data_IF_638298098102
#
_entry.id   IF_638298098102
#
_cell.length_a   1.000
_cell.length_b   1.000
_cell.length_c   1.000
_cell.angle_alpha   90.00
_cell.angle_beta   90.00
_cell.angle_gamma   90.00
#
_symmetry.space_group_name_H-M   'P 1'
#
loop_
_entity.id
_entity.type
_entity.pdbx_description
1 polymer ?
#
# COMPACT_ATOMS: atom_id res chain seq x y z
N UNK A 1 -3.07 2.45 -5.03
CA UNK A 1 -2.02 3.73 -6.00
C UNK A 1 -2.87 5.07 -5.48
N UNK A 2 -2.00 6.03 -6.62
CA UNK A 2 -2.67 7.08 -6.51
C UNK A 2 -1.21 8.16 -7.12
N UNK A 3 -1.56 9.41 -7.32
CA UNK A 3 -0.87 10.13 -8.28
C UNK A 3 0.80 10.67 -7.15
N UNK A 4 2.13 10.76 -7.33
CA UNK A 4 2.81 11.67 -6.66
C UNK A 4 2.81 13.19 -5.58
N UNK A 5 3.33 12.23 -4.71
CA UNK A 5 2.99 13.39 -3.32
C UNK A 5 1.85 13.58 -3.08
N UNK A 6 0.89 12.90 -3.14
CA UNK A 6 -0.71 13.41 -1.92
C UNK A 6 -0.29 12.10 -1.15
N UNK A 7 0.52 11.72 -0.74
CA UNK A 7 0.42 11.09 0.93
C UNK A 7 0.62 9.56 1.02
N UNK A 8 0.53 8.85 -0.15
CA UNK A 8 0.51 7.40 0.16
C UNK A 8 1.70 6.91 0.91
N UNK A 9 3.39 7.46 0.61
CA UNK A 9 4.40 6.71 1.86
C UNK A 9 3.62 6.92 3.25
N UNK A 10 3.35 8.16 3.63
CA UNK A 10 2.26 8.50 4.99
C UNK A 10 1.34 7.64 5.22
N UNK A 11 0.31 7.24 4.67
CA UNK A 11 -0.66 6.45 4.75
C UNK A 11 -0.53 5.26 5.22
N UNK A 12 0.74 4.32 4.14
CA UNK A 12 1.13 3.11 4.18
C UNK A 12 2.26 2.78 5.44
N UNK A 13 2.98 3.93 5.91
CA UNK A 13 3.62 3.96 7.16
C UNK A 13 2.88 3.73 8.35
N UNK A 14 1.69 4.65 8.31
CA UNK A 14 0.92 5.00 9.42
C UNK A 14 -0.18 3.27 9.17
N UNK A 15 -0.40 2.47 8.39
CA UNK A 15 -0.84 1.10 8.38
C UNK A 15 -0.08 0.37 8.97
N UNK A 16 1.30 0.14 8.37
CA UNK A 16 3.03 -0.41 9.12
C UNK A 16 2.60 -0.44 10.89
N UNK A 17 2.64 0.81 11.03
CA UNK A 17 2.88 1.01 12.73
C UNK A 17 1.67 0.54 13.50
N UNK A 18 0.27 0.77 12.27
CA UNK A 18 -1.26 0.25 13.66
C UNK A 18 -1.12 -1.43 13.44
N UNK A 19 -0.34 -2.20 12.51
CA UNK A 19 -0.03 -3.39 12.46
C UNK A 19 0.47 -3.57 13.88
N UNK A 20 2.02 -3.09 13.26
CA UNK A 20 2.81 -3.84 14.39
C UNK A 20 2.81 -3.47 15.99
N UNK A 21 1.78 -3.04 15.84
CA UNK A 21 1.42 -2.36 17.40
C UNK A 21 0.37 -3.08 18.49
N UNK A 22 -0.72 -3.71 17.17
CA UNK A 22 -1.92 -3.17 17.08
C UNK A 22 -3.10 -2.64 17.91
N UNK A 23 -2.37 -1.22 16.88
CA UNK A 23 -3.55 -0.52 17.74
C UNK A 23 -4.56 0.32 16.73
N UNK A 24 -5.58 0.28 16.92
CA UNK A 24 -7.37 0.69 15.96
C UNK A 24 -6.46 1.54 14.68
N UNK A 25 -7.20 1.13 13.87
CA UNK A 25 -6.88 2.59 12.92
C UNK A 25 -8.27 3.02 12.55
N UNK A 26 -8.50 3.90 12.41
CA UNK A 26 -10.18 4.50 12.14
C UNK A 26 -11.19 4.37 12.79
N UNK A 27 -10.73 3.96 14.11
CA UNK A 27 -12.30 2.42 14.53
C UNK A 27 -12.05 1.24 14.36
N UNK A 28 -11.51 1.08 12.91
CA UNK A 28 -11.33 -0.61 12.58
C UNK A 28 -10.74 -1.26 13.70
N UNK A 29 -10.08 -2.44 14.04
CA UNK A 29 -9.51 -3.77 15.19
C UNK A 29 -8.53 -3.68 14.16
N UNK A 30 -7.25 -4.28 14.52
CA UNK A 30 -5.95 -4.59 14.01
C UNK A 30 -5.67 -5.66 14.47
N UNK A 31 -5.23 -7.05 13.84
CA UNK A 31 -4.38 -7.95 14.28
C UNK A 31 -3.11 -7.60 14.36
N UNK A 32 -2.48 -7.37 15.35
CA UNK A 32 -0.97 -7.38 15.77
C UNK A 32 -0.14 -8.43 15.30
N UNK A 33 1.16 -8.18 14.57
CA UNK A 33 2.02 -8.66 13.86
C UNK A 33 3.07 -8.10 13.44
N UNK A 34 4.08 -9.03 13.39
CA UNK A 34 5.73 -8.16 12.68
C UNK A 34 5.30 -7.54 10.87
N UNK A 35 5.72 -6.51 10.72
CA UNK A 35 5.88 -5.65 9.47
C UNK A 35 6.91 -5.69 9.07
N UNK A 36 7.13 -6.17 7.71
CA UNK A 36 8.25 -5.53 6.70
C UNK A 36 8.02 -4.60 5.80
N UNK A 37 8.48 -3.19 5.86
CA UNK A 37 8.06 -2.53 4.59
C UNK A 37 9.06 -1.79 4.12
N UNK A 38 9.26 -2.40 2.52
CA UNK A 38 10.33 -2.37 1.78
C UNK A 38 10.10 -0.91 1.34
N UNK A 39 10.72 0.20 1.72
CA UNK A 39 10.61 1.52 1.37
C UNK A 39 12.13 1.72 0.18
N UNK A 40 11.37 1.37 -1.13
CA UNK A 40 12.32 1.26 -2.10
C UNK A 40 12.88 2.57 -2.75
N UNK A 41 12.39 3.99 -2.55
CA UNK A 41 12.36 4.94 -2.55
C UNK A 41 12.67 5.70 -1.75
N UNK A 42 12.73 5.26 -0.89
CA UNK A 42 13.62 6.19 0.53
C UNK A 42 14.62 5.38 1.30
N UNK A 43 15.40 6.48 1.75
CA UNK A 43 16.53 6.09 2.83
C UNK A 43 16.68 6.27 4.19
N UNK A 44 16.91 5.56 5.33
CA UNK A 44 17.01 5.20 6.17
C UNK A 44 16.60 6.73 7.30
N UNK A 45 17.20 7.65 6.96
CA UNK A 45 17.11 8.66 7.73
C UNK A 45 15.47 9.72 7.32
N UNK A 46 14.90 9.44 5.99
CA UNK A 46 14.15 10.04 5.76
C UNK A 46 12.72 9.38 6.67
N UNK A 47 12.94 8.02 6.60
CA UNK A 47 12.35 6.52 6.89
C UNK A 47 12.21 7.10 8.45
N UNK A 48 13.19 7.33 9.46
CA UNK A 48 13.15 7.73 10.93
C UNK A 48 12.86 9.08 11.17
N UNK A 49 13.01 9.57 9.79
CA UNK A 49 12.26 11.24 10.40
C UNK A 49 10.66 11.34 10.06
N UNK A 50 10.35 10.45 9.21
CA UNK A 50 8.67 10.60 8.82
C UNK A 50 7.83 9.77 9.96
N UNK A 51 8.94 8.25 10.50
CA UNK A 51 8.20 8.35 11.76
C UNK A 51 8.31 8.67 13.43
N UNK A 52 9.60 9.77 12.91
CA UNK A 52 9.58 10.08 14.25
C UNK A 52 8.48 11.55 14.52
N UNK A 53 8.42 12.28 13.37
CA UNK A 53 7.16 13.11 12.76
C UNK A 53 6.03 12.75 13.37
N UNK A 54 5.49 11.40 12.32
CA UNK A 54 4.41 10.62 13.17
C UNK A 54 4.16 10.45 14.46
N UNK A 55 4.76 9.79 14.96
CA UNK A 55 4.63 9.25 16.66
C UNK A 55 5.81 9.33 17.21
N UNK A 56 6.48 10.36 17.39
CA UNK A 56 7.71 10.39 18.32
C UNK A 56 8.86 9.40 18.10
N UNK A 57 9.14 8.78 19.88
CA UNK A 57 9.85 8.11 20.04
C UNK A 57 9.04 7.04 20.38
N UNK A 58 8.64 5.59 19.49
CA UNK A 58 8.09 4.99 19.92
C UNK A 58 8.01 3.94 19.45
N UNK A 59 7.85 2.43 20.46
CA UNK A 59 8.48 1.62 20.23
C UNK A 59 8.00 0.73 18.59
N UNK A 60 8.97 0.29 17.72
CA UNK A 60 9.01 -0.12 16.45
C UNK A 60 9.66 -1.85 16.21
N UNK A 61 9.40 -2.15 17.92
CA UNK A 61 10.21 -3.48 17.20
C UNK A 61 9.83 -4.58 16.79
N UNK A 62 8.94 -4.52 16.13
CA UNK A 62 7.77 -5.22 15.19
C UNK A 62 7.81 -4.53 14.02
N UNK A 63 8.36 -3.49 13.48
CA UNK A 63 8.40 -2.89 12.13
C UNK A 63 9.74 -2.72 11.61
N UNK A 64 9.95 -3.76 10.83
CA UNK A 64 11.18 -3.52 10.18
C UNK A 64 10.92 -2.78 9.17
N UNK A 65 12.33 -2.39 8.60
CA UNK A 65 12.47 -1.05 7.28
C UNK A 65 13.50 -1.59 6.07
N UNK A 66 13.14 -1.77 5.36
CA UNK A 66 14.61 -2.06 4.21
C UNK A 66 14.21 -1.28 2.79
N UNK A 67 15.52 -0.78 2.41
CA UNK A 67 15.93 0.61 1.59
C UNK A 67 16.19 -0.18 0.31
N UNK A 68 16.44 -1.29 0.53
CA UNK A 68 16.80 -2.46 -1.30
C UNK A 68 15.78 -3.82 -0.94
N UNK A 69 15.40 -3.70 -1.80
CA UNK A 69 14.98 -5.19 -2.42
C UNK A 69 15.29 -5.92 -3.65
N UNK A 70 15.76 -7.29 -3.57
CA UNK A 70 15.60 -7.79 -4.91
C UNK A 70 14.75 -7.91 -6.20
N UNK A 71 14.78 -8.33 -7.13
CA UNK A 71 13.53 -8.29 -8.11
C UNK A 71 12.84 -9.93 -8.00
N UNK A 72 11.83 -9.24 -8.39
CA UNK A 72 10.26 -10.49 -8.61
C UNK A 72 10.78 -11.23 -9.83
N UNK A 73 10.86 -12.61 -9.06
CA UNK A 73 11.43 -13.64 -10.30
C UNK A 73 13.51 -13.72 -10.16
N UNK A 74 14.19 -12.84 -9.12
CA UNK A 74 15.39 -12.59 -9.25
C UNK A 74 15.56 -13.03 -7.94
N UNK A 75 15.29 -13.64 -6.61
CA UNK A 75 15.37 -13.33 -5.31
C UNK A 75 15.01 -12.43 -4.04
N UNK A 76 13.49 -11.92 -5.03
CA UNK A 76 12.72 -11.30 -3.99
C UNK A 76 11.82 -12.52 -2.81
N UNK A 77 11.35 -13.46 -3.82
CA UNK A 77 10.30 -14.44 -3.28
C UNK A 77 11.66 -15.21 -1.89
N UNK A 78 12.84 -15.68 -2.28
CA UNK A 78 13.80 -15.87 -1.15
C UNK A 78 14.25 -15.28 -0.12
N UNK A 79 14.06 -13.28 -0.51
CA UNK A 79 14.65 -12.46 0.48
C UNK A 79 12.95 -12.72 1.91
N UNK A 80 12.29 -12.81 1.20
CA UNK A 80 10.74 -12.49 1.98
C UNK A 80 10.61 -14.12 2.83
N UNK A 81 10.83 -14.99 1.76
CA UNK A 81 10.98 -16.12 2.69
C UNK A 81 11.83 -16.22 3.87
N UNK A 82 12.75 -15.62 3.78
CA UNK A 82 13.84 -15.84 5.14
C UNK A 82 13.47 -14.50 6.13
N UNK A 83 12.69 -13.92 5.27
CA UNK A 83 11.93 -12.47 6.83
C UNK A 83 10.90 -13.32 7.61
N UNK A 84 10.23 -14.16 6.97
CA UNK A 84 9.25 -15.21 7.43
C UNK A 84 9.66 -16.10 8.37
N UNK A 85 10.82 -16.77 8.11
CA UNK A 85 11.36 -17.68 8.72
C UNK A 85 11.90 -17.51 9.80
N UNK A 86 12.32 -16.35 10.10
CA UNK A 86 13.05 -14.85 10.98
C UNK A 86 12.07 -14.46 12.27
N UNK A 87 11.08 -14.14 11.23
CA UNK A 87 9.81 -13.58 11.96
C UNK A 87 8.26 -14.22 11.61
N UNK A 88 7.71 -15.51 12.15
CA UNK A 88 7.19 -15.79 12.02
C UNK A 88 5.57 -15.66 12.13
N UNK A 89 5.30 -14.63 12.86
CA UNK A 89 4.30 -13.70 13.45
C UNK A 89 3.82 -12.46 12.04
N UNK A 90 4.44 -12.53 11.00
CA UNK A 90 4.59 -11.68 9.91
C UNK A 90 2.96 -11.32 9.76
N UNK A 91 2.49 -10.17 9.59
CA UNK A 91 1.04 -9.90 9.28
C UNK A 91 1.25 -9.26 7.80
N UNK A 92 2.11 -8.18 7.81
CA UNK A 92 2.04 -7.30 6.49
C UNK A 92 3.67 -6.91 5.62
N UNK A 93 3.23 -7.02 4.70
CA UNK A 93 4.91 -6.59 4.11
C UNK A 93 4.48 -5.40 2.92
N UNK A 94 4.90 -4.76 2.84
CA UNK A 94 4.76 -3.09 2.13
C UNK A 94 5.51 -2.99 0.92
N UNK A 95 5.45 -3.10 -0.10
CA UNK A 95 6.26 -2.39 -1.25
C UNK A 95 5.89 -1.40 -1.91
N UNK A 96 6.99 -0.41 -1.21
CA UNK A 96 7.00 1.07 -1.70
C UNK A 96 8.20 1.71 -2.62
N UNK A 97 7.82 1.48 -4.20
CA UNK A 97 7.04 0.98 -4.78
C UNK A 97 7.34 -0.45 -5.22
N UNK A 98 6.00 -0.40 -6.27
CA UNK A 98 5.92 -1.98 -7.12
C UNK A 98 7.00 -1.53 -8.64
N UNK A 99 6.97 -0.66 -8.80
CA UNK A 99 8.08 -0.65 -9.82
C UNK A 99 9.72 -1.10 -9.70
N UNK A 100 10.11 -0.28 -8.15
CA UNK A 100 11.45 -1.03 -7.96
C UNK A 100 11.89 -2.45 -7.86
N UNK A 101 10.48 -3.23 -7.62
CA UNK A 101 11.13 -4.84 -7.68
C UNK A 101 10.80 -5.55 -8.98
N UNK A 102 10.13 -4.76 -9.95
CA UNK A 102 10.40 -5.16 -11.39
C UNK A 102 11.91 -5.25 -12.02
N UNK A 103 11.91 -6.32 -12.71
CA UNK A 103 12.81 -6.51 -13.60
C UNK A 103 13.61 -5.37 -14.67
N UNK A 104 14.60 -5.21 -14.84
CA UNK A 104 14.70 -4.22 -15.88
C UNK A 104 15.59 -4.56 -17.03
N UNK A 105 14.19 -4.78 -17.98
CA UNK A 105 14.37 -5.12 -19.81
C UNK A 105 13.31 -5.46 -19.81
N UNK A 106 13.15 -5.63 -20.92
CA UNK A 106 12.10 -6.18 -22.17
C UNK A 106 10.64 -5.02 -22.57
N UNK A 107 9.43 -5.79 -22.53
CA UNK A 107 8.49 -5.08 -22.92
C UNK A 107 7.67 -4.56 -21.47
N UNK A 108 8.31 -4.47 -20.57
CA UNK A 108 8.12 -3.99 -19.29
C UNK A 108 6.99 -3.64 -18.57
N UNK A 109 6.01 -2.78 -19.81
CA UNK A 109 4.85 -2.44 -19.35
C UNK A 109 3.38 -3.25 -20.12
N UNK A 110 3.73 -4.68 -20.38
CA UNK A 110 2.88 -5.19 -20.65
C UNK A 110 1.22 -5.62 -20.03
N UNK A 111 0.40 -5.72 -19.99
CA UNK A 111 -0.98 -6.17 -19.17
C UNK A 111 -0.63 -7.38 -18.59
N UNK A 112 0.40 -8.55 -19.26
CA UNK A 112 0.71 -9.63 -19.18
C UNK A 112 1.70 -9.79 -17.58
N UNK A 113 2.41 -8.92 -17.87
CA UNK A 113 4.06 -8.65 -16.74
C UNK A 113 3.22 -8.03 -15.58
N UNK A 114 1.95 -6.86 -15.67
CA UNK A 114 1.69 -6.54 -14.43
C UNK A 114 0.88 -7.75 -13.66
N UNK A 115 0.30 -8.52 -14.29
CA UNK A 115 -0.83 -9.62 -14.00
C UNK A 115 0.27 -10.65 -13.18
N UNK A 116 1.10 -10.69 -14.48
CA UNK A 116 1.97 -12.25 -13.27
C UNK A 116 2.78 -11.76 -12.31
N UNK A 117 3.09 -10.69 -12.27
CA UNK A 117 3.90 -10.02 -10.96
C UNK A 117 2.81 -9.62 -9.74
N UNK A 118 1.92 -9.52 -9.76
CA UNK A 118 1.14 -9.67 -8.73
C UNK A 118 0.38 -10.64 -8.22
N UNK A 119 -0.18 -11.63 -9.45
CA UNK A 119 -0.05 -13.50 -9.67
C UNK A 119 0.96 -13.78 -8.62
N UNK A 120 1.84 -14.01 -8.79
CA UNK A 120 3.01 -14.37 -7.85
C UNK A 120 3.57 -13.65 -6.63
N UNK A 121 2.86 -12.32 -6.18
CA UNK A 121 2.81 -11.65 -4.98
C UNK A 121 1.78 -12.41 -4.05
N UNK A 122 0.28 -12.74 -5.02
CA UNK A 122 -0.88 -13.24 -4.67
C UNK A 122 -0.73 -14.27 -3.98
N UNK A 123 0.04 -15.64 -4.74
CA UNK A 123 -0.01 -16.72 -4.23
C UNK A 123 1.11 -16.77 -3.37
N UNK A 124 2.17 -15.99 -3.12
CA UNK A 124 2.75 -15.79 -2.06
C UNK A 124 1.94 -15.30 -0.55
N UNK A 125 1.34 -14.36 -0.63
CA UNK A 125 0.90 -13.75 0.29
C UNK A 125 -0.11 -15.01 0.50
N UNK A 126 -0.68 -15.46 0.20
CA UNK A 126 -1.89 -16.55 0.25
C UNK A 126 -1.02 -18.07 0.72
N UNK A 127 0.00 -18.03 1.02
CA UNK A 127 0.88 -18.98 1.07
C UNK A 127 1.40 -18.87 2.79
N UNK A 128 1.60 -17.79 2.72
CA UNK A 128 2.06 -17.28 4.25
C UNK A 128 0.89 -17.26 5.18
N UNK A 129 0.03 -16.53 4.52
CA UNK A 129 -1.39 -16.61 5.48
C UNK A 129 -1.37 -14.89 5.55
N UNK A 130 -0.59 -13.90 4.87
CA UNK A 130 -0.37 -12.85 5.18
C UNK A 130 -0.89 -11.71 3.95
N UNK A 131 -0.33 -10.00 4.36
CA UNK A 131 -0.98 -9.13 3.67
C UNK A 131 0.12 -8.50 2.77
N UNK A 132 -0.21 -8.62 1.86
CA UNK A 132 1.10 -7.92 0.62
C UNK A 132 0.06 -6.60 -0.25
N UNK A 133 0.68 -5.44 0.69
CA UNK A 133 0.45 -4.09 0.01
C UNK A 133 1.37 -3.62 -1.04
N UNK A 134 0.83 -3.20 -2.28
CA UNK A 134 2.06 -2.53 -2.92
C UNK A 134 1.78 -1.02 -3.19
N UNK A 135 2.52 -0.89 -3.37
CA UNK A 135 2.52 1.31 -4.09
C UNK A 135 2.43 0.98 -5.11
N UNK A 136 1.77 1.78 -5.93
CA UNK A 136 1.68 2.28 -7.23
C UNK A 136 0.99 3.82 -7.66
N UNK A 137 1.93 3.76 -8.92
CA UNK A 137 1.72 5.58 -9.00
C UNK A 137 0.25 5.43 -10.32
N UNK A 138 -0.26 6.88 -10.08
CA UNK A 138 -1.49 6.63 -11.72
C UNK A 138 -0.50 7.31 -12.51
N UNK A 139 -1.11 7.42 -13.78
CA UNK A 139 -1.36 7.65 -14.85
C UNK A 139 -1.95 8.95 -15.07
N UNK A 140 -1.40 9.83 -15.36
CA UNK A 140 -1.69 11.54 -15.75
C UNK A 140 -3.31 11.79 -16.53
N UNK A 141 -3.08 10.62 -17.15
CA UNK A 141 -4.54 10.56 -18.61
C UNK A 141 -5.64 10.64 -17.56
N UNK A 142 -6.69 11.64 -17.80
CA UNK A 142 -8.04 11.21 -17.60
C UNK A 142 -8.70 10.01 -18.01
N UNK A 143 -9.22 9.37 -17.41
CA UNK A 143 -9.81 8.00 -17.99
C UNK A 143 -11.75 7.90 -17.33
N UNK A 144 -12.61 7.42 -17.80
CA UNK A 144 -13.96 7.13 -17.68
C UNK A 144 -13.88 7.09 -16.45
N UNK A 145 -13.46 5.57 -15.80
CA UNK A 145 -13.22 5.06 -14.52
C UNK A 145 -11.37 5.26 -13.70
N UNK A 146 -11.84 5.66 -12.55
CA UNK A 146 -10.87 6.18 -11.73
C UNK A 146 -9.98 5.21 -11.82
N UNK A 147 -10.96 4.11 -11.84
CA UNK A 147 -9.32 2.54 -11.55
C UNK A 147 -8.07 2.41 -12.45
N UNK A 148 -9.35 2.40 -13.92
CA UNK A 148 -8.01 2.41 -15.04
C UNK A 148 -7.00 4.36 -15.29
N UNK A 149 -7.13 4.89 -14.07
CA UNK A 149 -5.93 5.55 -14.14
C UNK A 149 -4.53 4.56 -13.34
N UNK A 150 -4.77 3.60 -12.87
CA UNK A 150 -3.83 3.07 -12.07
C UNK A 150 -2.70 2.93 -12.75
N UNK A 151 -1.62 3.12 -13.15
CA UNK A 151 -0.90 2.61 -14.24
C UNK A 151 -0.36 1.48 -14.56
N UNK A 152 -0.76 0.92 -16.02
CA UNK A 152 -0.22 -1.09 -16.19
C UNK A 152 -1.11 -1.28 -16.55
N UNK A 153 -2.71 -1.48 -16.48
CA UNK A 153 -4.03 -2.04 -16.94
C UNK A 153 -4.80 -2.27 -16.17
N UNK A 154 -5.57 -2.49 -16.63
CA UNK A 154 -7.13 -3.72 -15.61
C UNK A 154 -6.25 -5.06 -15.31
N UNK A 155 -5.35 -5.42 -15.79
CA UNK A 155 -4.40 -6.08 -15.16
C UNK A 155 -4.59 -6.93 -13.50
N UNK A 156 -3.96 -5.29 -12.99
CA UNK A 156 -3.62 -5.43 -11.62
C UNK A 156 -4.72 -5.55 -10.73
N UNK A 157 -5.70 -4.89 -11.15
CA UNK A 157 -7.03 -4.73 -10.32
C UNK A 157 -7.29 -6.32 -10.92
N UNK A 158 -7.75 -7.05 -11.61
CA UNK A 158 -7.76 -8.29 -11.59
C UNK A 158 -7.24 -9.34 -10.74
N UNK A 159 -5.73 -9.37 -10.69
CA UNK A 159 -5.19 -10.27 -9.61
C UNK A 159 -5.31 -10.21 -8.36
N UNK A 160 -5.67 -8.34 -8.04
CA UNK A 160 -5.61 -8.19 -6.42
C UNK A 160 -6.88 -8.55 -6.04
N UNK A 161 -6.85 -8.84 -4.62
CA UNK A 161 -8.44 -9.08 -3.85
C UNK A 161 -8.86 -7.47 -3.08
N UNK A 162 -8.06 -6.47 -3.49
CA UNK A 162 -8.36 -4.83 -3.71
C UNK A 162 -7.75 -4.13 -3.63
N UNK A 163 -8.40 -2.66 -3.98
CA UNK A 163 -7.20 -2.01 -4.39
C UNK A 163 -8.13 -0.53 -3.67
N UNK A 164 -6.98 0.17 -3.27
CA UNK A 164 -6.67 1.90 -2.62
C UNK A 164 -6.59 2.07 -3.36
N UNK A 165 -7.46 3.48 -4.12
CA UNK A 165 -7.24 4.69 -5.22
C UNK A 165 -7.02 5.93 -3.95
N UNK A 166 -6.26 6.18 -4.07
CA UNK A 166 -5.97 7.62 -3.70
C UNK A 166 -6.45 8.57 -4.19
N UNK A 167 -6.90 10.00 -4.10
CA UNK A 167 -6.76 10.97 -4.93
C UNK A 167 -7.53 12.53 -4.20
N UNK A 168 -6.99 13.28 -4.36
CA UNK A 168 -6.90 14.58 -4.24
C UNK A 168 -7.77 15.57 -4.92
N UNK A 169 -9.01 16.21 -4.52
CA UNK A 169 -10.02 16.79 -5.50
C UNK A 169 -8.74 18.63 -6.40
N UNK A 170 -8.73 18.92 -7.08
CA UNK A 170 -7.87 20.30 -7.30
C UNK A 170 -8.34 21.47 -6.35
N UNK A 171 -9.60 21.28 -5.50
CA UNK A 171 -10.04 22.42 -4.80
C UNK A 171 -10.12 22.53 -3.47
N UNK A 172 -9.23 21.21 -3.00
CA UNK A 172 -9.17 20.88 -1.55
C UNK A 172 -7.61 21.43 -1.26
N UNK A 173 -7.40 21.62 -0.10
CA UNK A 173 -6.21 22.02 0.74
C UNK A 173 -5.28 20.40 0.49
N UNK A 174 -4.49 20.76 0.62
CA UNK A 174 -3.06 19.43 0.34
C UNK A 174 -3.42 18.94 1.17
N UNK A 175 -4.29 19.01 2.47
CA UNK A 175 -4.49 18.05 3.63
C UNK A 175 -5.57 17.30 3.77
N UNK A 176 -6.21 17.47 2.57
CA UNK A 176 -7.52 16.17 2.65
C UNK A 176 -7.08 15.46 1.22
N UNK A 177 -7.66 14.17 1.44
CA UNK A 177 -7.88 13.45 0.16
C UNK A 177 -9.17 12.65 0.43
N UNK A 178 -9.28 11.52 -0.58
CA UNK A 178 -10.46 10.48 -0.91
C UNK A 178 -9.75 9.56 -1.05
N UNK A 179 -9.97 8.34 -0.26
CA UNK A 179 -9.75 6.82 -0.99
C UNK A 179 -10.66 5.85 -1.02
N UNK A 180 -10.87 6.04 -2.61
CA UNK A 180 -12.17 4.58 -3.52
C UNK A 180 -11.22 3.20 -2.93
N UNK A 181 -12.26 2.18 -2.58
CA UNK A 181 -11.77 1.38 -1.97
C UNK A 181 -12.86 -0.04 -2.43
N UNK A 182 -12.36 -0.55 -2.88
CA UNK A 182 -12.87 -1.87 -3.73
C UNK A 182 -12.09 -3.08 -3.27
N UNK A 183 -12.77 -3.83 -3.36
CA UNK A 183 -12.42 -5.21 -3.06
C UNK A 183 -13.45 -7.01 -3.25
N UNK A 184 -12.97 -8.13 -3.49
CA UNK A 184 -13.92 -9.06 -3.78
C UNK A 184 -14.70 -9.26 -2.59
N UNK A 185 -14.44 -9.60 -1.61
CA UNK A 185 -15.14 -9.85 -0.54
C UNK A 185 -15.74 -8.58 0.82
N UNK A 186 -15.68 -7.04 0.34
CA UNK A 186 -16.22 -6.39 0.61
C UNK A 186 -17.11 -5.12 -0.51
N UNK A 187 -17.90 -4.57 0.29
CA UNK A 187 -18.48 -3.52 -0.23
C UNK A 187 -17.90 -2.42 -0.81
N UNK A 188 -17.83 -1.95 -2.21
CA UNK A 188 -17.08 -0.67 -2.03
C UNK A 188 -17.72 0.33 -1.57
N UNK A 189 -16.00 1.39 -1.08
CA UNK A 189 -16.73 2.38 -0.44
C UNK A 189 -15.69 3.71 -0.47
N UNK A 190 -15.86 4.64 -0.58
CA UNK A 190 -15.12 6.00 -0.28
C UNK A 190 -14.90 6.41 0.86
N UNK A 191 -13.63 6.59 1.36
CA UNK A 191 -13.17 6.69 2.77
C UNK A 191 -12.59 8.46 2.48
N UNK A 192 -13.28 9.55 3.54
CA UNK A 192 -12.44 10.62 3.21
C UNK A 192 -11.83 11.41 4.41
N UNK A 193 -10.60 11.64 4.19
CA UNK A 193 -9.50 11.70 4.87
C UNK A 193 -9.05 13.01 5.30
N UNK A 194 -8.62 13.41 6.35
CA UNK A 194 -7.86 14.65 6.36
C UNK A 194 -6.29 14.28 7.15
N UNK A 195 -5.53 15.08 6.74
CA UNK A 195 -4.37 14.66 7.47
C UNK A 195 -4.09 16.00 7.94
N UNK A 196 -3.76 15.51 9.36
CA UNK A 196 -2.83 16.24 10.03
C UNK A 196 -1.80 17.30 9.91
N UNK A 197 -1.54 18.94 9.89
CA UNK A 197 -0.31 19.33 9.29
C UNK A 197 0.89 19.15 9.82
N UNK A 198 0.77 18.69 11.21
CA UNK A 198 2.19 18.80 12.33
C UNK A 198 2.77 17.41 11.70
N UNK A 199 1.73 16.35 12.32
CA UNK A 199 2.51 14.76 12.43
C UNK A 199 1.95 14.21 11.43
N UNK A 200 1.36 14.73 10.53
CA UNK A 200 1.34 13.91 8.72
C UNK A 200 0.21 12.81 8.81
N UNK A 201 0.27 12.12 9.86
CA UNK A 201 -1.28 10.85 10.60
C UNK A 201 -2.85 11.35 9.69
N UNK A 202 -3.28 10.51 8.78
CA UNK A 202 -4.57 10.76 8.13
C UNK A 202 -5.24 10.06 9.78
N UNK A 203 -6.27 11.18 9.37
CA UNK A 203 -7.64 10.94 10.27
C UNK A 203 -8.97 10.29 8.98
N UNK A 204 -9.47 9.16 9.27
CA UNK A 204 -11.45 9.36 8.94
C UNK A 204 -12.09 10.16 9.49
N UNK A 205 -12.92 11.16 8.46
CA UNK A 205 -13.46 11.63 9.23
C UNK A 205 -14.70 10.95 8.82
N UNK A 206 -15.35 10.55 7.23
CA UNK A 206 -16.46 9.90 7.02
C UNK A 206 -16.07 8.93 6.28
N UNK A 207 -17.26 7.59 5.78
CA UNK A 207 -16.97 6.74 5.20
C UNK A 207 -18.39 7.18 4.12
N UNK A 208 -18.22 6.60 3.07
CA UNK A 208 -19.73 6.88 2.07
C UNK A 208 -19.37 5.19 1.07
N UNK A 209 -20.68 4.49 1.18
CA UNK A 209 -20.92 3.31 0.70
C UNK A 209 -21.36 3.77 -0.55
N UNK A 210 -20.73 2.90 -1.79
CA UNK A 210 -21.68 3.38 -3.01
C UNK A 210 -22.67 2.90 -3.28
N UNK A 211 -24.20 2.83 -3.22
CA UNK A 211 -25.25 2.38 -3.01
C UNK A 211 -25.09 0.73 -4.61
N UNK A 212 -24.96 -0.39 -3.37
CA UNK A 212 -25.54 -1.52 -4.54
C UNK A 212 -26.71 -1.39 -5.96
N UNK A 213 -26.20 -1.27 -6.74
CA UNK A 213 -26.66 -1.17 -8.31
C UNK A 213 -27.13 -2.89 -8.40
N UNK A 214 -28.25 -3.22 -8.20
CA UNK A 214 -28.81 -4.23 -8.71
C UNK A 214 -28.61 -4.38 -10.39
N UNK A 215 -28.23 -5.56 -10.89
CA UNK A 215 -27.39 -6.00 -12.07
C UNK A 215 -29.02 -5.71 -13.02
#
# INVERSE_FOLDING_TARGET
AGAPKIGKSFLVAQLAYHVSTGQRLWGYEVHQGTVLYLALEDDFQRIQSRMFLMYGVADTSSLHFATAANKIGNGLDEQLENFIKEHPDTKLVIIDTMQKIREAGGEAYSYASDYEIIGKLKRFADRHSICIVTVHHTRKQPAGDSFETISGTTGLLGCADGALLMQQKKKRTALEATVDAVGRDQQDQILYLKKDAGTQIWSLERTENEPYQEP
#
